data_IF_023856894016
#
_entry.id   IF_023856894016
#
_cell.length_a   1.000
_cell.length_b   1.000
_cell.length_c   1.000
_cell.angle_alpha   90.00
_cell.angle_beta   90.00
_cell.angle_gamma   90.00
#
_symmetry.space_group_name_H-M   'P 1'
#
loop_
_entity.id
_entity.type
_entity.pdbx_description
1 polymer ?
#
# COMPACT_ATOMS: atom_id res chain seq x y z
N UNK A 1 -14.62 -11.02 -0.37
CA UNK A 1 -13.89 -12.14 -0.58
C UNK A 1 -12.45 -12.05 -0.84
N UNK A 2 -11.59 -12.05 -0.07
CA UNK A 2 -10.22 -12.11 0.52
C UNK A 2 -9.67 -12.25 -1.18
N UNK A 3 -9.11 -11.29 -2.05
CA UNK A 3 -8.26 -11.41 -3.20
C UNK A 3 -7.00 -12.37 -2.51
N UNK A 4 -7.30 -14.11 -2.59
CA UNK A 4 -6.20 -15.22 -2.35
C UNK A 4 -4.77 -14.77 -3.84
N UNK A 5 -3.72 -14.64 -3.62
CA UNK A 5 -2.77 -14.74 -4.97
C UNK A 5 -2.00 -16.15 -4.84
N UNK A 6 -2.49 -16.81 -5.93
CA UNK A 6 -2.02 -18.04 -5.82
C UNK A 6 -1.26 -18.29 -7.07
N UNK A 7 0.04 -19.09 -7.35
CA UNK A 7 0.63 -19.23 -8.24
C UNK A 7 0.96 -19.77 -8.64
N UNK A 8 0.78 -20.57 -9.96
CA UNK A 8 0.38 -21.56 -10.69
C UNK A 8 1.85 -21.62 -11.64
N UNK A 9 2.23 -22.79 -12.23
CA UNK A 9 2.93 -22.72 -13.42
C UNK A 9 2.09 -23.00 -14.90
N UNK A 10 2.27 -21.75 -15.80
CA UNK A 10 0.62 -21.66 -16.71
C UNK A 10 1.85 -22.51 -18.10
N UNK A 11 1.10 -22.55 -18.87
CA UNK A 11 1.67 -22.48 -20.43
C UNK A 11 0.71 -22.28 -21.08
N UNK A 12 1.37 -21.28 -22.30
CA UNK A 12 0.20 -20.40 -22.91
C UNK A 12 0.85 -21.16 -24.15
N UNK A 13 -0.27 -21.65 -25.24
CA UNK A 13 0.09 -22.10 -26.49
C UNK A 13 0.12 -20.95 -27.93
N UNK A 14 -0.64 -20.28 -27.81
CA UNK A 14 -0.67 -19.04 -28.81
C UNK A 14 -0.50 -17.67 -28.80
N UNK A 15 0.46 -17.00 -27.77
CA UNK A 15 1.10 -15.54 -27.62
C UNK A 15 1.75 -15.76 -26.46
N UNK A 16 2.69 -14.69 -26.70
CA UNK A 16 3.94 -14.29 -25.79
C UNK A 16 3.46 -13.43 -24.50
N UNK A 17 3.49 -13.71 -23.34
CA UNK A 17 3.16 -12.95 -22.24
C UNK A 17 4.30 -12.06 -21.68
N UNK A 18 4.05 -10.94 -21.54
CA UNK A 18 5.25 -9.64 -21.24
C UNK A 18 4.84 -9.92 -19.41
N UNK A 19 6.62 -10.12 -19.07
CA UNK A 19 6.54 -9.88 -17.61
C UNK A 19 6.25 -8.65 -17.00
N UNK A 20 5.49 -8.42 -15.84
CA UNK A 20 4.71 -7.22 -15.36
C UNK A 20 3.38 -6.89 -16.21
N UNK A 21 2.96 -7.47 -16.92
CA UNK A 21 1.54 -7.15 -17.34
C UNK A 21 0.89 -7.76 -16.59
N UNK A 22 -0.67 -7.48 -16.31
CA UNK A 22 -1.99 -8.09 -16.02
C UNK A 22 -2.52 -8.21 -17.27
N UNK A 23 -2.97 -9.34 -17.25
CA UNK A 23 -3.60 -10.44 -18.63
C UNK A 23 -5.31 -11.05 -17.55
N UNK A 24 -6.25 -10.75 -18.11
CA UNK A 24 -7.38 -11.57 -18.14
C UNK A 24 -7.33 -13.05 -18.89
N UNK A 25 -7.49 -13.82 -18.14
CA UNK A 25 -7.02 -15.52 -18.64
C UNK A 25 -8.14 -16.35 -18.94
N UNK A 26 -8.27 -17.26 -20.02
CA UNK A 26 -9.17 -18.18 -19.63
C UNK A 26 -8.64 -19.26 -20.17
N UNK A 27 -8.59 -20.52 -19.19
CA UNK A 27 -7.44 -21.47 -18.84
C UNK A 27 -8.65 -22.84 -18.11
N UNK A 28 -7.84 -23.62 -18.78
CA UNK A 28 -8.23 -25.00 -17.38
C UNK A 28 -7.27 -25.90 -16.85
N UNK A 29 -7.03 -26.24 -15.85
CA UNK A 29 -6.64 -26.97 -14.90
C UNK A 29 -6.19 -28.51 -15.32
N UNK A 30 -5.65 -29.35 -15.44
CA UNK A 30 -4.78 -30.13 -15.59
C UNK A 30 -3.60 -30.70 -14.82
N UNK A 31 -3.48 -32.02 -14.46
CA UNK A 31 -2.72 -32.55 -13.65
C UNK A 31 -1.33 -32.29 -14.92
N UNK A 32 -0.55 -32.11 -13.40
CA UNK A 32 1.09 -32.07 -14.45
C UNK A 32 1.26 -33.55 -14.54
N UNK A 33 1.71 -33.78 -16.21
CA UNK A 33 2.05 -34.92 -16.64
C UNK A 33 3.09 -36.49 -15.84
N UNK A 34 3.90 -35.67 -14.96
CA UNK A 34 5.18 -36.05 -14.43
C UNK A 34 5.20 -35.95 -12.67
N UNK A 35 3.87 -35.36 -12.27
CA UNK A 35 3.87 -34.76 -10.77
C UNK A 35 2.42 -34.79 -10.70
N UNK A 36 1.77 -36.03 -10.49
CA UNK A 36 0.09 -36.53 -10.18
C UNK A 36 -0.44 -35.54 -9.47
N UNK A 37 0.31 -35.26 -8.60
CA UNK A 37 -0.52 -33.92 -7.19
C UNK A 37 -0.46 -32.45 -7.50
N UNK A 38 0.92 -32.41 -8.65
CA UNK A 38 0.56 -30.68 -8.53
C UNK A 38 -0.73 -30.80 -10.10
N UNK A 39 -1.21 -29.51 -10.13
CA UNK A 39 -2.28 -28.90 -11.52
C UNK A 39 -1.55 -27.82 -11.62
N UNK A 40 -1.30 -28.16 -13.16
CA UNK A 40 -0.85 -26.84 -14.24
C UNK A 40 -1.74 -26.25 -15.16
N UNK A 41 -1.79 -25.19 -15.43
CA UNK A 41 -2.73 -24.06 -16.08
C UNK A 41 -2.35 -24.06 -17.63
N UNK A 42 -3.65 -24.36 -18.40
CA UNK A 42 -3.19 -23.86 -19.48
C UNK A 42 -4.14 -22.64 -20.06
N UNK A 43 -3.12 -21.86 -20.47
CA UNK A 43 -4.37 -20.86 -21.41
C UNK A 43 -4.60 -21.31 -22.32
N UNK A 44 -5.97 -20.88 -22.82
CA UNK A 44 -6.70 -20.90 -24.09
C UNK A 44 -6.17 -19.62 -24.29
N UNK A 45 -7.33 -19.13 -23.51
CA UNK A 45 -7.24 -17.50 -24.53
C UNK A 45 -6.52 -16.12 -23.45
N UNK A 46 -6.24 -15.53 -23.63
CA UNK A 46 -5.59 -14.06 -23.05
C UNK A 46 -6.04 -12.78 -23.60
N UNK A 47 -6.34 -12.04 -22.65
CA UNK A 47 -6.80 -10.42 -22.91
C UNK A 47 -5.81 -9.57 -22.27
N UNK A 48 -5.46 -8.31 -22.76
CA UNK A 48 -4.36 -7.17 -21.80
C UNK A 48 -5.52 -7.07 -20.84
N UNK A 49 -5.28 -7.03 -19.72
CA UNK A 49 -5.80 -6.80 -18.47
C UNK A 49 -6.03 -5.16 -18.77
N UNK A 50 -7.39 -4.81 -19.27
CA UNK A 50 -7.18 -2.84 -19.42
C UNK A 50 -6.61 -2.53 -17.47
N UNK A 51 -6.00 -1.85 -17.37
CA UNK A 51 -6.25 -0.93 -15.52
C UNK A 51 -7.22 -0.49 -16.08
N UNK A 52 -7.95 -0.70 -15.05
CA UNK A 52 -9.16 0.25 -14.74
C UNK A 52 -9.37 1.82 -14.55
N UNK A 53 -7.89 2.18 -14.18
CA UNK A 53 -7.66 3.63 -13.90
C UNK A 53 -7.39 4.13 -15.63
N UNK A 54 -6.76 3.15 -16.47
CA UNK A 54 -6.92 3.75 -17.44
C UNK A 54 -7.76 4.32 -18.82
N UNK A 55 -9.06 2.97 -18.47
CA UNK A 55 -10.10 3.06 -18.77
C UNK A 55 -11.55 3.48 -18.18
N UNK A 56 -11.33 4.17 -16.85
CA UNK A 56 -11.99 5.04 -15.85
C UNK A 56 -12.60 5.99 -16.60
N UNK A 57 -13.84 5.84 -16.69
CA UNK A 57 -15.28 7.06 -16.89
C UNK A 57 -16.11 7.52 -15.92
N UNK A 58 -15.87 8.89 -15.89
CA UNK A 58 -17.31 9.38 -15.08
C UNK A 58 -18.54 9.37 -15.65
N UNK A 59 -18.96 7.99 -15.07
CA UNK A 59 -20.45 8.08 -15.27
C UNK A 59 -20.94 8.74 -14.09
N UNK A 60 -22.63 9.12 -14.51
CA UNK A 60 -23.66 9.98 -13.65
C UNK A 60 -23.35 9.30 -12.41
N UNK A 61 -23.81 8.12 -12.15
CA UNK A 61 -23.03 7.64 -10.49
C UNK A 61 -22.12 8.13 -10.23
N UNK A 62 -21.09 8.14 -10.90
CA UNK A 62 -19.68 8.57 -9.88
C UNK A 62 -20.08 10.18 -9.79
N UNK A 63 -20.18 10.94 -10.53
CA UNK A 63 -20.34 11.98 -10.69
C UNK A 63 -21.71 12.36 -9.05
N UNK A 64 -23.02 11.57 -9.14
CA UNK A 64 -23.42 11.90 -7.69
C UNK A 64 -22.43 11.43 -6.59
N UNK A 65 -22.14 10.41 -6.60
CA UNK A 65 -21.35 9.59 -5.56
C UNK A 65 -20.21 11.21 -5.15
N UNK A 66 -19.59 11.40 -5.87
CA UNK A 66 -18.44 13.24 -5.93
C UNK A 66 -19.44 14.46 -5.28
N UNK A 67 -20.43 14.14 -5.68
CA UNK A 67 -21.35 15.78 -5.58
C UNK A 67 -21.21 15.40 -3.89
N UNK A 68 -21.66 14.44 -3.11
CA UNK A 68 -21.89 14.02 -2.04
C UNK A 68 -20.82 14.43 -1.17
N UNK A 69 -19.52 14.49 -1.27
CA UNK A 69 -18.43 14.91 -0.74
C UNK A 69 -18.16 17.02 -1.29
N UNK A 70 -18.42 16.68 -2.20
CA UNK A 70 -18.15 18.50 -2.72
C UNK A 70 -19.16 19.37 -1.92
N UNK A 71 -20.14 18.57 -2.32
CA UNK A 71 -21.54 19.47 -1.32
C UNK A 71 -21.49 19.54 0.68
N UNK A 72 -20.45 19.25 1.12
CA UNK A 72 -20.21 18.76 2.95
C UNK A 72 -19.99 21.01 2.82
N UNK A 73 -20.81 21.11 3.81
CA UNK A 73 -20.72 23.02 4.17
C UNK A 73 -19.36 22.67 4.80
N UNK A 74 -19.00 24.15 5.15
CA UNK A 74 -17.75 24.07 5.94
C UNK A 74 -16.34 24.69 5.61
N UNK A 75 -15.69 25.08 5.86
CA UNK A 75 -13.55 25.04 5.36
C UNK A 75 -13.21 23.64 5.33
N UNK A 76 -12.14 23.84 4.70
CA UNK A 76 -11.57 22.60 4.21
C UNK A 76 -11.54 21.47 5.69
N UNK A 77 -10.78 22.39 6.63
CA UNK A 77 -10.81 21.78 8.36
C UNK A 77 -11.73 21.06 8.45
N UNK A 78 -13.20 21.74 8.25
CA UNK A 78 -14.06 21.24 8.93
C UNK A 78 -14.95 20.01 8.26
N UNK A 79 -14.81 19.83 6.40
CA UNK A 79 -15.30 19.15 5.64
C UNK A 79 -14.27 17.82 6.23
N UNK A 80 -12.82 18.04 6.42
CA UNK A 80 -12.06 17.23 6.83
C UNK A 80 -11.88 16.23 7.88
N UNK A 81 -12.46 17.06 9.26
CA UNK A 81 -12.71 16.56 10.10
C UNK A 81 -14.36 15.80 9.97
N UNK A 82 -15.26 15.92 9.55
CA UNK A 82 -16.45 15.74 9.16
C UNK A 82 -15.99 14.17 8.92
N UNK A 83 -15.18 14.41 7.70
CA UNK A 83 -14.77 12.79 6.67
C UNK A 83 -14.36 11.92 7.89
N UNK A 84 -13.72 12.52 8.69
CA UNK A 84 -12.69 11.73 9.71
C UNK A 84 -13.64 11.17 10.58
N UNK A 85 -15.09 11.60 11.17
CA UNK A 85 -15.44 11.32 12.07
C UNK A 85 -16.65 10.62 11.44
N UNK A 86 -17.28 10.51 10.06
CA UNK A 86 -17.70 9.60 9.80
C UNK A 86 -17.19 8.19 9.06
N UNK A 87 -16.09 8.65 8.72
CA UNK A 87 -14.92 6.98 8.63
C UNK A 87 -15.07 6.23 9.76
N UNK A 88 -14.70 6.62 10.86
CA UNK A 88 -15.03 5.76 12.23
C UNK A 88 -15.70 5.05 12.49
N UNK A 89 -16.75 4.90 11.61
CA UNK A 89 -18.38 4.33 11.92
C UNK A 89 -17.76 3.08 11.05
N UNK A 90 -16.70 3.12 9.87
CA UNK A 90 -16.41 1.59 9.47
C UNK A 90 -14.53 1.50 10.13
N UNK A 91 -14.21 2.14 11.04
CA UNK A 91 -13.25 1.51 11.98
C UNK A 91 -13.91 1.20 12.81
N UNK A 92 -15.20 1.58 13.80
CA UNK A 92 -15.71 1.07 14.37
C UNK A 92 -15.11 1.42 15.76
N UNK A 93 -14.42 2.49 15.94
CA UNK A 93 -14.05 3.05 17.45
C UNK A 93 -13.48 4.14 16.90
N UNK A 94 -13.70 5.39 18.20
CA UNK A 94 -13.54 6.71 18.12
C UNK A 94 -11.67 6.82 18.03
N UNK A 95 -11.25 6.83 16.86
CA UNK A 95 -10.09 7.33 16.43
C UNK A 95 -9.74 8.14 16.24
N UNK A 96 -8.25 8.67 15.90
CA UNK A 96 -7.43 10.00 15.85
C UNK A 96 -7.73 10.07 14.74
N UNK A 97 -8.36 11.78 14.73
CA UNK A 97 -8.67 12.25 13.56
C UNK A 97 -7.91 12.34 12.53
N UNK A 98 -6.45 12.88 12.89
CA UNK A 98 -5.07 13.21 11.99
C UNK A 98 -4.67 11.85 11.61
N UNK A 99 -4.93 10.28 12.21
CA UNK A 99 -4.45 9.61 11.77
C UNK A 99 -5.29 8.90 10.84
N UNK A 100 -6.89 9.28 10.98
CA UNK A 100 -7.48 8.40 9.56
C UNK A 100 -7.34 9.75 8.57
N UNK A 101 -7.59 11.05 9.17
CA UNK A 101 -7.21 11.62 7.61
C UNK A 101 -5.47 11.71 6.97
N UNK A 102 -4.52 11.59 7.85
CA UNK A 102 -3.64 10.70 7.17
C UNK A 102 -3.37 9.41 6.28
N UNK A 103 -4.10 8.82 6.47
CA UNK A 103 -4.00 7.39 5.72
C UNK A 103 -5.07 7.89 4.47
N UNK A 104 -6.50 7.92 4.93
CA UNK A 104 -7.23 8.75 3.80
C UNK A 104 -7.02 9.85 2.89
N UNK A 105 -5.86 10.63 3.32
CA UNK A 105 -5.26 11.61 2.29
C UNK A 105 -4.50 10.76 1.46
N UNK A 106 -3.52 9.48 1.51
CA UNK A 106 -2.50 8.70 1.33
C UNK A 106 -3.58 7.81 -0.23
N UNK A 107 -4.82 7.60 0.48
CA UNK A 107 -5.55 6.76 -0.87
C UNK A 107 -6.27 7.47 -2.22
N UNK A 108 -6.08 8.90 -1.67
CA UNK A 108 -7.01 10.16 -2.53
C UNK A 108 -5.88 10.92 -3.30
N UNK A 109 -4.58 10.70 -3.06
CA UNK A 109 -3.39 10.83 -3.90
C UNK A 109 -3.51 10.88 -5.57
N UNK A 110 -3.21 11.41 -6.09
CA UNK A 110 -2.95 11.03 -7.66
C UNK A 110 -1.51 10.39 -7.82
N UNK A 111 -1.68 9.60 -8.66
CA UNK A 111 -0.05 8.64 -9.10
C UNK A 111 0.71 9.33 -9.58
N UNK A 112 0.42 10.34 -11.05
CA UNK A 112 0.97 10.95 -11.69
C UNK A 112 0.28 12.17 -12.60
N UNK A 113 0.83 13.47 -12.82
CA UNK A 113 0.09 14.10 -13.66
C UNK A 113 1.08 15.18 -14.87
N UNK A 114 0.65 15.91 -15.36
CA UNK A 114 1.29 16.86 -16.41
C UNK A 114 1.02 18.22 -15.80
N UNK A 115 2.18 18.69 -15.61
CA UNK A 115 2.34 19.99 -15.53
C UNK A 115 3.39 20.72 -16.31
N UNK A 116 2.37 22.23 -17.38
CA UNK A 116 3.25 22.05 -18.13
C UNK A 116 3.78 21.66 -19.35
N UNK A 117 4.97 21.43 -19.40
CA UNK A 117 6.00 20.50 -20.10
C UNK A 117 6.41 19.64 -19.60
N UNK A 118 6.55 19.27 -17.98
CA UNK A 118 6.87 18.45 -17.99
C UNK A 118 5.83 16.91 -17.60
N UNK A 119 6.08 15.98 -18.15
CA UNK A 119 5.19 14.76 -18.05
C UNK A 119 5.48 14.08 -17.07
N UNK A 120 4.43 13.02 -16.86
CA UNK A 120 4.37 11.70 -15.63
C UNK A 120 5.16 12.45 -14.44
N UNK A 121 4.90 13.42 -13.74
CA UNK A 121 5.37 14.15 -12.31
C UNK A 121 4.72 13.28 -11.67
N UNK A 122 5.37 12.76 -10.44
CA UNK A 122 4.88 11.98 -9.36
C UNK A 122 3.69 12.73 -8.18
N UNK A 123 2.85 12.10 -8.23
CA UNK A 123 1.33 13.18 -7.74
C UNK A 123 1.22 12.48 -6.29
N UNK A 124 1.88 11.21 -5.84
CA UNK A 124 1.05 10.62 -4.61
C UNK A 124 1.93 10.86 -3.66
N UNK A 125 1.26 10.41 -2.13
CA UNK A 125 2.04 10.78 -0.95
C UNK A 125 2.65 9.56 -0.45
N UNK A 126 4.19 9.21 -0.70
CA UNK A 126 4.75 8.49 0.29
C UNK A 126 4.57 8.77 2.29
N UNK A 127 3.68 7.95 2.87
CA UNK A 127 3.54 8.17 4.01
C UNK A 127 3.79 7.52 5.01
N UNK A 128 4.54 7.80 5.94
CA UNK A 128 5.02 7.64 7.18
C UNK A 128 4.21 7.87 8.57
N UNK A 129 3.54 6.99 9.21
CA UNK A 129 3.01 7.06 10.66
C UNK A 129 3.83 6.69 11.63
N UNK A 130 4.35 7.31 12.12
CA UNK A 130 5.12 6.89 13.73
C UNK A 130 3.88 7.33 14.69
N UNK A 131 3.70 5.82 15.34
CA UNK A 131 2.73 6.38 16.90
C UNK A 131 3.43 5.33 17.64
N UNK A 132 2.98 5.24 18.73
CA UNK A 132 2.94 4.34 20.25
C UNK A 132 1.75 2.85 19.69
N UNK A 133 2.24 2.33 20.42
CA UNK A 133 0.78 0.80 20.57
C UNK A 133 0.03 1.10 20.69
N UNK A 134 -0.80 0.09 20.21
CA UNK A 134 -2.42 0.71 20.83
C UNK A 134 -3.19 2.08 19.77
N UNK A 135 -2.55 2.20 20.00
CA UNK A 135 -2.90 4.04 19.04
C UNK A 135 -4.03 3.65 17.63
N UNK A 136 -4.38 2.08 17.61
CA UNK A 136 -5.34 1.99 16.46
C UNK A 136 -4.55 2.05 14.95
N UNK A 137 -3.54 2.32 14.56
CA UNK A 137 -2.52 1.86 13.61
C UNK A 137 -3.12 1.37 12.61
N UNK A 138 -3.03 0.22 12.47
CA UNK A 138 -3.39 -1.09 11.94
C UNK A 138 -4.59 -1.29 11.80
N UNK A 139 -5.19 -1.29 12.65
CA UNK A 139 -6.76 -1.37 12.53
C UNK A 139 -7.21 -0.35 11.63
N UNK A 140 -6.94 1.12 11.45
CA UNK A 140 -7.59 2.05 10.98
C UNK A 140 -7.42 1.72 9.42
N UNK A 141 -5.91 1.40 9.23
CA UNK A 141 -5.22 0.69 7.62
C UNK A 141 -6.49 -0.35 7.39
N UNK A 142 -6.41 -0.98 7.72
CA UNK A 142 -6.92 -2.25 7.48
C UNK A 142 -8.53 -2.08 7.18
N UNK A 143 -9.21 -1.19 7.96
CA UNK A 143 -10.42 -0.54 7.95
C UNK A 143 -10.80 -0.10 6.72
N UNK A 144 -9.46 0.72 6.15
CA UNK A 144 -9.74 1.80 4.85
C UNK A 144 -9.07 0.92 3.75
N UNK A 145 -8.70 -0.08 4.03
CA UNK A 145 -8.72 -1.23 3.24
C UNK A 145 -9.60 -1.89 2.28
N UNK A 146 -10.45 -2.34 3.39
CA UNK A 146 -11.55 -3.08 3.21
C UNK A 146 -12.94 -1.80 2.90
N UNK A 147 -12.77 -0.70 2.78
CA UNK A 147 -13.78 0.33 2.34
C UNK A 147 -13.26 0.55 1.24
N UNK A 148 -11.74 0.71 0.75
CA UNK A 148 -11.36 0.79 -0.71
C UNK A 148 -11.52 -0.09 -1.47
N UNK A 149 -11.56 -1.02 -1.13
CA UNK A 149 -11.19 -2.42 -1.41
C UNK A 149 -9.93 -2.36 -2.53
N UNK A 150 -8.98 -1.63 -1.90
CA UNK A 150 -7.43 -1.78 -2.64
C UNK A 150 -6.33 -1.35 -1.63
N UNK A 151 -5.26 -2.43 -2.01
CA UNK A 151 -4.13 -2.02 -1.28
C UNK A 151 -3.89 -3.48 -1.30
N UNK A 152 -2.85 -3.42 -0.39
CA UNK A 152 -1.90 -4.38 -0.09
C UNK A 152 -1.33 -4.46 1.44
N UNK A 153 -1.82 -5.78 2.34
CA UNK A 153 -1.32 -4.86 3.64
C UNK A 153 0.19 -6.41 4.14
N UNK A 154 1.42 -5.63 4.35
CA UNK A 154 1.76 -6.43 5.17
C UNK A 154 3.04 -6.32 6.51
N UNK A 155 3.80 -6.69 6.59
CA UNK A 155 4.52 -7.03 8.32
C UNK A 155 6.01 -6.33 7.56
N UNK A 156 6.85 -5.87 7.63
CA UNK A 156 8.13 -5.83 7.84
C UNK A 156 9.14 -6.31 8.70
N UNK A 157 8.43 -6.87 9.28
CA UNK A 157 9.07 -7.59 10.71
C UNK A 157 9.72 -8.92 10.47
N UNK A 158 10.63 -9.02 11.09
CA UNK A 158 11.87 -10.40 11.00
C UNK A 158 12.13 -10.88 9.33
N UNK A 159 11.80 -12.48 9.09
CA UNK A 159 11.53 -13.13 8.75
C UNK A 159 10.55 -12.93 7.79
N UNK A 160 9.13 -12.63 8.10
CA UNK A 160 7.76 -12.53 7.40
C UNK A 160 8.59 -11.39 5.99
N UNK A 161 9.01 -10.42 5.62
CA UNK A 161 9.30 -9.56 4.91
C UNK A 161 10.59 -9.79 4.29
N UNK A 162 10.85 -10.87 2.99
CA UNK A 162 11.81 -10.66 2.49
C UNK A 162 12.34 -10.29 1.36
N UNK A 163 13.62 -9.60 1.24
CA UNK A 163 13.62 -8.97 -0.14
C UNK A 163 13.00 -9.68 -1.55
N UNK A 164 13.27 -10.80 -1.83
CA UNK A 164 12.53 -11.40 -2.62
C UNK A 164 10.94 -11.25 -3.22
N UNK A 165 10.18 -11.15 -1.78
CA UNK A 165 8.66 -11.40 -1.64
C UNK A 165 8.24 -10.32 -1.61
N UNK A 166 8.82 -8.53 -0.88
CA UNK A 166 8.45 -7.30 -0.95
C UNK A 166 9.01 -6.99 -2.47
N UNK A 167 10.27 -7.11 -2.95
CA UNK A 167 11.04 -6.53 -4.27
C UNK A 167 10.82 -7.68 -5.39
N UNK A 168 11.06 -8.44 -5.11
CA UNK A 168 11.35 -9.62 -6.52
C UNK A 168 12.24 -10.10 -6.47
N UNK A 169 12.59 -11.31 -7.22
CA UNK A 169 13.86 -12.02 -7.32
C UNK A 169 14.05 -12.84 -7.98
N UNK A 170 15.43 -13.55 -8.31
CA UNK A 170 15.35 -14.72 -9.36
C UNK A 170 15.21 -16.29 -8.52
N UNK A 171 14.48 -16.96 -8.83
CA UNK A 171 14.59 -18.12 -8.32
C UNK A 171 15.16 -19.30 -8.93
N UNK A 172 15.89 -20.49 -8.61
CA UNK A 172 16.08 -21.55 -9.70
C UNK A 172 14.64 -22.98 -9.47
N UNK A 173 14.05 -23.03 -10.93
CA UNK A 173 13.07 -23.95 -10.71
C UNK A 173 13.57 -25.01 -11.61
N UNK A 174 13.35 -25.98 -11.87
CA UNK A 174 14.13 -27.49 -12.49
C UNK A 174 15.16 -26.94 -13.34
N UNK A 175 16.27 -26.33 -12.43
CA UNK A 175 17.49 -25.81 -13.35
C UNK A 175 17.17 -24.62 -14.09
N UNK A 176 15.85 -23.94 -14.33
CA UNK A 176 15.84 -22.74 -14.48
C UNK A 176 15.51 -21.78 -13.69
N UNK A 177 16.20 -20.28 -14.29
CA UNK A 177 16.16 -19.28 -13.68
C UNK A 177 15.14 -18.68 -13.94
N UNK A 178 13.83 -18.57 -12.89
CA UNK A 178 12.79 -18.00 -13.12
C UNK A 178 12.75 -16.51 -12.36
N UNK A 179 12.37 -15.67 -12.97
CA UNK A 179 12.02 -14.38 -12.15
C UNK A 179 10.69 -13.97 -11.55
N UNK A 180 10.55 -13.56 -10.83
CA UNK A 180 9.12 -13.48 -9.85
C UNK A 180 9.20 -11.99 -9.13
N UNK A 181 8.07 -11.40 -9.60
CA UNK A 181 7.77 -10.04 -9.62
C UNK A 181 7.65 -10.15 -7.92
N UNK A 182 8.00 -9.00 -6.89
CA UNK A 182 7.58 -9.28 -5.48
C UNK A 182 6.24 -8.49 -5.66
N UNK A 183 5.50 -7.84 -4.22
CA UNK A 183 4.46 -7.30 -3.66
C UNK A 183 4.54 -6.43 -4.05
N UNK A 184 5.43 -5.44 -4.75
CA UNK A 184 5.85 -3.96 -4.85
C UNK A 184 5.13 -3.40 -6.58
N UNK A 185 6.07 -4.60 -7.59
CA UNK A 185 5.96 -3.89 -8.36
C UNK A 185 4.24 -5.49 -8.74
N UNK A 186 4.13 -5.89 -8.05
CA UNK A 186 2.44 -6.50 -8.24
C UNK A 186 1.51 -5.64 -7.67
N UNK A 187 1.80 -4.71 -7.17
CA UNK A 187 1.17 -3.52 -6.68
C UNK A 187 1.14 -2.85 -7.72
N UNK A 188 1.65 -2.16 -8.67
CA UNK A 188 2.12 -1.39 -9.27
C UNK A 188 0.62 -0.55 -9.93
N UNK A 189 0.33 0.90 -9.70
CA UNK A 189 -0.92 1.75 -10.13
C UNK A 189 -1.31 1.52 -8.91
N UNK A 190 -1.09 0.78 -7.76
CA UNK A 190 -2.15 0.65 -6.14
C UNK A 190 -1.84 0.88 -5.22
N UNK A 191 -1.96 0.71 -3.85
CA UNK A 191 -1.35 0.70 -2.99
C UNK A 191 -0.69 0.34 -2.19
N UNK A 192 0.26 -0.14 -1.42
CA UNK A 192 1.05 -0.80 0.19
C UNK A 192 1.08 0.13 0.88
N UNK A 193 0.23 -0.98 2.10
CA UNK A 193 0.76 -0.66 3.58
C UNK A 193 1.96 -1.61 4.09
N UNK A 194 2.80 -0.73 4.52
CA UNK A 194 3.86 -1.82 5.43
C UNK A 194 3.58 -1.39 7.23
N UNK A 195 3.73 -2.32 7.44
CA UNK A 195 3.90 -2.23 9.21
C UNK A 195 5.02 -2.84 10.21
N UNK A 196 5.53 -2.22 11.17
CA UNK A 196 6.85 -2.57 11.81
C UNK A 196 8.37 -2.24 11.26
N UNK A 197 8.28 -0.94 10.79
CA UNK A 197 9.43 -0.56 9.55
C UNK A 197 10.84 -0.64 10.63
N UNK A 198 10.40 -0.25 11.86
CA UNK A 198 11.06 -0.71 13.15
C UNK A 198 11.99 -1.63 13.28
N UNK A 199 11.58 -2.69 12.97
CA UNK A 199 11.80 -4.04 12.55
C UNK A 199 12.43 -4.32 11.46
N UNK A 200 12.30 -3.55 10.67
CA UNK A 200 13.10 -3.74 9.18
C UNK A 200 14.44 -3.92 9.13
N UNK A 201 14.88 -4.97 8.45
CA UNK A 201 15.97 -5.37 7.83
C UNK A 201 16.43 -4.30 6.75
N UNK A 202 18.10 -3.37 7.42
CA UNK A 202 18.47 -2.14 6.92
C UNK A 202 18.44 -1.77 5.50
N UNK A 203 18.64 -3.28 4.80
CA UNK A 203 18.94 -3.64 3.32
C UNK A 203 17.73 -3.07 2.64
N UNK A 204 16.93 -3.75 3.30
CA UNK A 204 15.18 -3.83 2.52
C UNK A 204 14.77 -2.38 2.82
N UNK A 205 15.09 -1.27 3.78
CA UNK A 205 14.75 -0.04 4.19
C UNK A 205 15.55 0.79 2.41
N UNK A 206 16.53 0.26 2.39
CA UNK A 206 17.45 0.92 1.15
C UNK A 206 16.92 1.05 -0.23
N UNK A 207 16.06 -0.60 -0.18
CA UNK A 207 15.57 -1.16 -1.82
C UNK A 207 14.40 0.03 -1.41
N UNK A 208 13.69 -0.03 -0.80
CA UNK A 208 12.32 0.40 -0.72
C UNK A 208 12.78 2.36 -1.24
N UNK A 209 13.88 2.58 -0.37
CA UNK A 209 14.18 4.36 -0.97
C UNK A 209 14.17 4.21 -2.32
N UNK A 210 15.19 3.57 -2.90
CA UNK A 210 15.72 3.32 -3.98
C UNK A 210 14.59 3.35 -5.01
N UNK A 211 13.24 2.57 -4.42
CA UNK A 211 12.11 2.60 -5.28
C UNK A 211 11.23 3.68 -5.01
N UNK A 212 11.31 4.15 -4.44
CA UNK A 212 10.77 5.59 -3.53
C UNK A 212 11.13 6.48 -4.65
N UNK A 213 12.38 6.89 -4.93
CA UNK A 213 12.99 7.64 -6.28
C UNK A 213 13.51 7.02 -7.10
N UNK A 214 12.69 5.85 -7.73
CA UNK A 214 13.07 5.25 -9.53
C UNK A 214 11.61 5.00 -9.78
N UNK A 215 10.38 4.78 -8.96
CA UNK A 215 9.70 4.29 -9.56
C UNK A 215 9.43 2.70 -10.16
N UNK A 216 10.53 2.12 -9.97
CA UNK A 216 11.25 1.16 -10.49
C UNK A 216 11.75 -0.13 -9.47
N UNK A 217 11.82 -1.32 -10.46
CA UNK A 217 12.32 -2.36 -9.25
C UNK A 217 13.28 -2.87 -10.30
N UNK A 218 14.46 -3.53 -10.05
CA UNK A 218 15.56 -3.92 -10.88
C UNK A 218 15.73 -4.89 -10.20
N UNK A 219 15.62 -6.23 -10.84
CA UNK A 219 15.97 -7.55 -10.38
C UNK A 219 17.20 -7.95 -11.47
N UNK A 220 18.20 -8.24 -10.94
CA UNK A 220 19.41 -9.11 -11.51
C UNK A 220 19.41 -10.12 -12.01
N UNK A 221 19.61 -11.02 -12.87
CA UNK A 221 19.54 -12.01 -13.63
C UNK A 221 20.82 -12.09 -13.85
N UNK A 222 21.31 -13.72 -14.43
CA UNK A 222 22.31 -14.08 -15.23
C UNK A 222 22.51 -14.06 -16.52
N UNK A 223 20.72 -13.62 -17.41
CA UNK A 223 20.59 -13.08 -18.45
C UNK A 223 20.59 -11.78 -18.74
N UNK A 224 21.04 -11.17 -17.74
CA UNK A 224 20.44 -9.27 -17.60
C UNK A 224 19.67 -8.85 -16.19
N UNK A 225 19.54 -7.53 -16.65
CA UNK A 225 18.68 -6.95 -15.71
C UNK A 225 17.02 -6.66 -15.90
N UNK A 226 16.47 -7.31 -15.08
CA UNK A 226 15.02 -6.80 -15.50
C UNK A 226 14.54 -5.93 -14.84
N UNK A 227 13.83 -4.65 -15.32
CA UNK A 227 13.30 -3.51 -14.95
C UNK A 227 11.51 -4.22 -14.40
N UNK A 228 10.70 -3.98 -13.95
CA UNK A 228 9.87 -4.06 -13.60
C UNK A 228 9.24 -2.42 -13.34
N UNK A 229 7.88 -2.15 -13.71
CA UNK A 229 7.52 -0.79 -13.06
C UNK A 229 6.64 -0.89 -11.24
N UNK A 230 7.02 0.21 -10.64
CA UNK A 230 6.62 0.30 -9.42
C UNK A 230 6.08 1.50 -8.58
N UNK A 231 5.59 2.49 -9.85
CA UNK A 231 4.59 3.42 -9.25
C UNK A 231 3.48 2.67 -8.52
N UNK A 232 3.75 3.20 -7.02
CA UNK A 232 3.20 2.30 -5.72
C UNK A 232 2.80 3.66 -4.63
N UNK A 233 1.64 3.75 -4.43
CA UNK A 233 1.60 4.79 -2.96
C UNK A 233 2.16 4.08 -1.65
N UNK A 234 2.60 4.04 -0.90
CA UNK A 234 3.20 3.56 0.35
C UNK A 234 2.57 4.20 1.55
N UNK A 235 2.12 3.33 2.16
CA UNK A 235 2.04 3.71 3.88
C UNK A 235 2.67 2.71 4.54
N UNK A 236 3.92 3.69 5.19
CA UNK A 236 4.03 3.00 5.89
C UNK A 236 3.92 3.29 7.24
N UNK A 237 3.61 2.23 8.61
CA UNK A 237 3.35 1.98 10.02
C UNK A 237 4.37 1.52 10.87
N UNK A 238 4.74 2.52 12.07
CA UNK A 238 5.32 1.97 12.78
C UNK A 238 5.14 2.29 13.99
N UNK A 239 6.12 2.09 15.10
CA UNK A 239 6.13 2.35 16.74
C UNK A 239 7.76 2.90 16.37
N UNK A 240 7.79 3.29 17.64
CA UNK A 240 9.23 4.01 17.81
C UNK A 240 10.08 2.40 17.89
N UNK A 241 11.70 3.14 17.70
CA UNK A 241 12.65 1.95 17.91
C UNK A 241 12.61 1.73 19.17
N UNK A 242 12.68 0.79 19.59
CA UNK A 242 13.15 0.36 21.10
C UNK A 242 14.83 0.08 20.86
N UNK A 243 15.19 1.12 21.84
CA UNK A 243 16.82 1.13 22.12
C UNK A 243 17.23 0.38 23.24
N UNK A 244 17.82 -1.03 23.32
CA UNK A 244 17.39 -1.76 24.32
C UNK A 244 16.48 -2.71 24.87
N UNK A 245 16.53 -2.75 26.28
CA UNK A 245 15.38 -3.24 26.81
C UNK A 245 14.08 -1.76 26.83
N UNK A 246 14.06 -0.42 26.78
CA UNK A 246 13.70 0.36 27.27
C UNK A 246 12.93 1.06 26.39
N UNK A 247 11.62 1.13 25.70
CA UNK A 247 10.56 2.00 25.04
C UNK A 247 10.79 3.21 25.06
N UNK A 248 11.47 4.18 25.06
CA UNK A 248 11.44 5.41 25.63
C UNK A 248 10.23 6.49 24.73
N UNK A 249 8.95 6.71 25.17
CA UNK A 249 7.77 7.16 25.15
C UNK A 249 7.52 8.46 24.13
N UNK A 250 7.22 8.66 23.30
CA UNK A 250 7.42 9.29 21.97
C UNK A 250 6.88 10.84 23.06
N UNK A 251 6.51 11.24 23.77
CA UNK A 251 6.42 12.38 24.31
C UNK A 251 7.87 12.76 25.10
N UNK A 252 8.32 12.45 25.32
CA UNK A 252 9.69 12.23 25.98
C UNK A 252 10.84 12.89 24.81
N UNK A 253 10.20 13.04 23.98
CA UNK A 253 11.12 13.33 22.45
C UNK A 253 11.13 15.35 22.74
N UNK A 254 11.44 15.82 22.48
CA UNK A 254 11.90 17.80 22.60
C UNK A 254 10.82 17.87 21.16
N UNK A 255 10.58 16.96 20.03
CA UNK A 255 10.20 17.20 19.24
C UNK A 255 10.06 15.87 17.71
N UNK A 256 9.28 15.57 17.14
CA UNK A 256 9.12 14.30 16.48
C UNK A 256 9.70 14.18 15.68
N UNK A 257 10.85 15.23 15.36
CA UNK A 257 12.08 15.02 13.87
C UNK A 257 12.56 14.19 14.90
N UNK A 258 13.23 13.98 15.98
CA UNK A 258 14.17 13.42 16.70
C UNK A 258 13.88 11.75 16.87
N UNK A 259 12.33 11.60 17.23
CA UNK A 259 12.07 10.29 16.85
C UNK A 259 12.35 10.05 15.16
N UNK A 260 12.20 10.35 14.27
CA UNK A 260 12.50 9.93 12.39
C UNK A 260 13.84 9.78 12.66
N UNK A 261 14.70 10.70 13.14
CA UNK A 261 16.27 10.42 13.26
C UNK A 261 16.78 9.24 13.49
N UNK A 262 15.93 9.27 14.95
CA UNK A 262 16.41 7.67 15.62
C UNK A 262 15.65 6.54 14.97
N UNK A 263 14.77 6.54 14.48
CA UNK A 263 13.78 5.40 13.34
C UNK A 263 14.60 5.41 12.62
N UNK A 264 14.99 6.11 11.56
CA UNK A 264 15.37 5.89 9.78
C UNK A 264 16.95 6.13 9.77
N UNK A 265 17.61 7.07 10.49
CA UNK A 265 18.75 7.20 10.68
C UNK A 265 19.26 8.27 9.64
N UNK A 266 19.00 8.23 8.46
CA UNK A 266 19.73 9.55 7.34
C UNK A 266 18.73 10.84 7.31
N UNK A 267 19.01 11.53 7.05
CA UNK A 267 18.42 12.83 6.37
C UNK A 267 17.57 12.43 4.96
N UNK A 268 18.16 11.64 4.21
CA UNK A 268 18.17 11.68 2.96
C UNK A 268 17.32 10.63 2.54
N UNK A 269 16.59 9.58 3.57
CA UNK A 269 15.66 8.43 3.70
C UNK A 269 14.79 9.10 4.10
N UNK A 270 14.95 10.23 4.98
CA UNK A 270 13.62 10.64 6.22
C UNK A 270 12.62 11.28 4.87
N UNK A 271 13.65 12.34 3.99
CA UNK A 271 13.52 13.54 2.75
C UNK A 271 12.62 12.42 1.85
N UNK A 272 12.77 11.32 1.68
CA UNK A 272 11.70 10.36 0.92
C UNK A 272 10.12 10.60 1.20
N UNK A 273 10.33 10.75 2.46
CA UNK A 273 8.68 10.80 2.89
C UNK A 273 7.75 12.12 2.77
N UNK A 274 6.81 12.28 2.01
CA UNK A 274 6.35 13.19 1.51
C UNK A 274 4.96 13.80 2.93
N UNK A 275 4.73 12.99 3.65
CA UNK A 275 4.20 12.80 4.61
C UNK A 275 4.67 12.15 6.39
N UNK A 276 4.76 12.87 6.93
CA UNK A 276 4.86 12.16 8.18
C UNK A 276 4.18 13.03 9.54
N UNK A 277 3.42 11.35 10.23
CA UNK A 277 2.85 11.86 11.05
C UNK A 277 3.60 11.15 12.37
N UNK A 278 3.37 12.04 13.67
CA UNK A 278 3.89 11.20 14.90
C UNK A 278 2.99 11.68 15.81
N UNK A 279 2.64 10.32 16.23
CA UNK A 279 1.21 10.45 17.43
C UNK A 279 1.91 10.06 18.67
N UNK A 280 1.92 10.87 19.70
CA UNK A 280 2.11 10.62 20.76
C UNK A 280 0.84 10.06 21.90
N UNK A 281 0.79 9.63 22.78
CA UNK A 281 0.08 8.98 23.54
C UNK A 281 -0.60 10.68 23.92
N UNK A 282 -1.78 11.26 23.36
CA UNK A 282 -2.29 12.48 23.92
C UNK A 282 -3.43 11.61 25.33
N UNK A 283 -3.10 11.73 26.39
CA UNK A 283 -3.61 11.44 27.57
C UNK A 283 -5.02 10.40 27.24
N UNK A 284 -4.66 9.70 28.55
CA UNK A 284 -5.84 8.65 28.81
C UNK A 284 -7.40 8.97 27.63
N UNK A 285 -7.34 9.19 26.38
CA UNK A 285 -8.77 8.96 25.09
C UNK A 285 -9.33 7.89 25.75
N UNK A 286 -10.47 8.28 26.48
CA UNK A 286 -11.18 7.35 27.73
C UNK A 286 -11.78 6.79 26.04
N UNK A 287 -12.24 5.89 25.67
CA UNK A 287 -13.29 5.20 24.72
C UNK A 287 -14.42 5.42 25.07
N UNK A 288 -15.13 6.49 24.79
CA UNK A 288 -16.48 6.92 25.03
C UNK A 288 -17.29 5.57 24.79
N UNK A 289 -18.08 5.10 25.76
CA UNK A 289 -18.76 3.95 25.76
C UNK A 289 -20.19 4.13 24.72
N UNK A 290 -20.42 5.40 25.49
CA UNK A 290 -21.80 6.05 24.59
C UNK A 290 -21.15 7.05 23.12
N UNK A 291 -19.97 6.72 22.41
CA UNK A 291 -19.72 7.53 21.44
C UNK A 291 -20.76 6.67 20.44
N UNK A 292 -21.35 7.76 19.54
CA UNK A 292 -22.09 7.42 18.34
C UNK A 292 -21.41 8.07 16.91
N UNK A 293 -21.19 6.99 15.86
CA UNK A 293 -20.58 7.53 14.97
C UNK A 293 -21.60 8.33 14.16
N UNK A 294 -20.91 9.56 13.51
CA UNK A 294 -21.79 10.49 12.40
C UNK A 294 -22.31 9.56 10.96
N UNK A 295 -23.44 9.11 10.89
CA UNK A 295 -23.70 8.37 9.65
C UNK A 295 -22.81 8.53 8.54
N UNK A 296 -21.91 7.35 8.46
CA UNK A 296 -21.26 7.91 6.99
C UNK A 296 -22.25 7.67 5.46
N UNK A 297 -21.58 7.95 4.93
CA UNK A 297 -21.80 7.64 3.32
C UNK A 297 -22.05 6.47 2.85
N UNK A 298 -22.65 5.92 2.32
CA UNK A 298 -22.81 4.53 1.87
C UNK A 298 -21.19 3.99 1.21
N UNK A 299 -20.33 2.97 1.51
CA UNK A 299 -19.18 2.18 0.99
C UNK A 299 -18.95 2.49 -0.69
N UNK A 300 -20.03 2.36 -1.76
CA UNK A 300 -19.93 2.53 -2.73
C UNK A 300 -19.47 4.12 -3.23
N UNK A 301 -20.46 4.96 -2.51
CA UNK A 301 -19.42 6.19 -2.51
C UNK A 301 -17.68 6.53 -2.19
N UNK A 302 -17.22 5.97 -1.54
CA UNK A 302 -16.02 5.96 -1.24
C UNK A 302 -14.99 5.07 -1.97
N UNK A 303 -15.58 4.21 -2.44
CA UNK A 303 -14.93 3.26 -3.75
C UNK A 303 -15.06 3.91 -5.28
N UNK A 304 -15.65 5.08 -5.15
CA UNK A 304 -15.96 5.70 -6.70
C UNK A 304 -14.49 6.48 -6.99
#
# INVERSE_FOLDING_TARGET
KDIATIEFTAYVLKKRLESGKKYLITYKLVPHPYKGQQLIMIIVDVEEACDSITNFRVTDEVKKNLDLFRNLKGSVKERLDKLAEMAKAYIGYDGYNNLIQAIDLSYHTVLEYNFGTFKNVRGYLDTLIVAESRVGKSSTAEAFQKLYKLGAFTSLAGNSATIPGIIGGSTKVNGNYQTRAGLIPMNHRGLVIFEELAKCNSNLVRELTDIRSSNQVRIARVSGTLTLHALVRMITLTNVKNTGNKIRPINSYPNGVDILVELIGSPEDIARYDLMLVLGEQGNKVIDPFWEPIEPFEPEAYQT
#
